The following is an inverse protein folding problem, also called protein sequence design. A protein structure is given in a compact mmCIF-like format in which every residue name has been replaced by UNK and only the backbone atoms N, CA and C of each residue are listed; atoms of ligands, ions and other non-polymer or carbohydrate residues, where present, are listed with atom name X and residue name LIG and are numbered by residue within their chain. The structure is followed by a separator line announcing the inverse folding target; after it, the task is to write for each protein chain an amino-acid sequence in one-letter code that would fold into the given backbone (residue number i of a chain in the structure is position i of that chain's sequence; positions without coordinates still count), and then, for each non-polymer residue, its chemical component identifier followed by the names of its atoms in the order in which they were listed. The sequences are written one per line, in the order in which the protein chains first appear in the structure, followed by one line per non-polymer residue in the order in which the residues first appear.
data_IF_376167160011
#
_entry.id   IF_376167160011
#
_cell.length_a   1.000
_cell.length_b   1.000
_cell.length_c   1.000
_cell.angle_alpha   90.00
_cell.angle_beta   90.00
_cell.angle_gamma   90.00
#
_symmetry.space_group_name_H-M   'P 1'
#
loop_
_entity.id
_entity.type
_entity.pdbx_description
1 polymer ?
#
# COMPACT_ATOMS: atom_id res chain seq x y z
N UNK A 1 12.99 14.38 -10.66
CA UNK A 1 11.93 13.13 -11.05
C UNK A 1 11.06 13.10 -10.06
N UNK A 2 9.72 12.90 -9.78
CA UNK A 2 9.44 12.62 -8.71
C UNK A 2 9.37 11.04 -8.12
N UNK A 3 9.15 10.22 -9.81
CA UNK A 3 9.08 8.38 -9.28
C UNK A 3 10.58 8.32 -9.49
N UNK A 4 11.98 9.19 -9.82
CA UNK A 4 13.04 8.86 -10.25
C UNK A 4 13.37 8.21 -11.08
N UNK A 5 14.16 6.88 -11.51
CA UNK A 5 14.34 6.33 -12.63
C UNK A 5 13.18 5.32 -12.95
N UNK A 6 12.66 4.75 -11.71
CA UNK A 6 11.07 4.54 -12.17
C UNK A 6 9.86 4.51 -13.39
N UNK A 7 10.07 6.13 -13.45
CA UNK A 7 9.92 6.88 -14.42
C UNK A 7 9.50 6.71 -15.80
N UNK A 8 10.88 5.61 -15.91
CA UNK A 8 11.10 5.68 -17.07
C UNK A 8 11.93 4.02 -16.92
N UNK A 9 10.84 2.60 -17.38
CA UNK A 9 11.28 1.26 -17.21
C UNK A 9 11.40 1.01 -18.68
N UNK A 10 12.25 0.13 -19.26
CA UNK A 10 12.60 -0.69 -20.54
C UNK A 10 11.24 -1.73 -20.79
N UNK A 11 10.91 -1.85 -21.96
CA UNK A 11 9.90 -2.89 -22.40
C UNK A 11 10.26 -4.10 -22.44
N UNK A 12 9.43 -5.07 -21.71
CA UNK A 12 9.76 -6.46 -21.42
C UNK A 12 10.19 -7.39 -21.85
N UNK A 13 11.02 -8.17 -22.40
CA UNK A 13 11.12 -9.29 -23.55
C UNK A 13 10.82 -10.30 -23.35
N UNK A 14 10.39 -11.16 -24.07
CA UNK A 14 9.32 -12.96 -23.66
C UNK A 14 9.64 -13.64 -22.69
N UNK A 15 11.21 -12.93 -22.33
CA UNK A 15 11.44 -14.41 -21.40
C UNK A 15 11.59 -13.59 -20.38
N UNK A 16 11.66 -12.33 -19.81
CA UNK A 16 11.54 -11.91 -18.73
C UNK A 16 9.80 -11.93 -18.34
N UNK A 17 9.06 -11.66 -19.62
CA UNK A 17 7.58 -12.01 -19.24
C UNK A 17 6.96 -13.40 -19.16
N UNK A 18 7.35 -14.28 -19.54
CA UNK A 18 6.83 -15.41 -18.93
C UNK A 18 7.37 -15.92 -17.98
N UNK A 19 8.01 -14.94 -17.17
CA UNK A 19 8.26 -15.42 -15.16
C UNK A 19 7.17 -14.78 -14.53
N UNK A 20 6.65 -13.82 -15.15
CA UNK A 20 5.27 -12.72 -14.61
C UNK A 20 3.75 -13.83 -14.45
N UNK A 21 3.52 -13.66 -13.11
CA UNK A 21 2.39 -14.50 -12.95
C UNK A 21 1.53 -13.43 -11.97
N UNK A 22 1.27 -14.10 -10.87
CA UNK A 22 0.53 -13.04 -9.60
C UNK A 22 0.63 -11.63 -9.26
N UNK A 23 1.44 -11.67 -9.54
CA UNK A 23 2.12 -9.82 -9.89
C UNK A 23 2.60 -9.54 -11.15
N UNK A 24 1.18 -9.05 -11.70
CA UNK A 24 1.34 -8.62 -12.93
C UNK A 24 1.87 -6.73 -12.71
N UNK A 25 2.83 -6.01 -12.65
CA UNK A 25 2.54 -4.73 -12.50
C UNK A 25 2.24 -3.90 -14.23
N UNK A 26 0.96 -2.90 -13.77
CA UNK A 26 0.36 -1.92 -14.84
C UNK A 26 0.64 -0.99 -14.26
N UNK A 27 0.14 0.09 -15.24
CA UNK A 27 0.27 1.39 -15.15
C UNK A 27 -1.15 1.34 -14.22
N UNK A 28 -1.23 2.36 -13.68
CA UNK A 28 -2.73 2.93 -12.73
C UNK A 28 -3.07 3.86 -13.72
N UNK A 29 -4.13 3.56 -14.17
CA UNK A 29 -5.46 4.69 -14.87
C UNK A 29 -6.31 4.99 -13.79
N UNK A 30 -6.99 3.82 -12.71
CA UNK A 30 -8.14 4.98 -11.99
C UNK A 30 -8.77 3.20 -11.46
N UNK A 31 -9.23 3.77 -10.04
CA UNK A 31 -9.72 2.56 -9.19
C UNK A 31 -11.10 1.53 -9.91
N UNK A 32 -12.07 2.82 -10.85
CA UNK A 32 -13.30 2.37 -11.42
C UNK A 32 -12.58 1.35 -12.72
N UNK A 33 -11.47 1.64 -13.39
CA UNK A 33 -10.60 0.52 -14.23
C UNK A 33 -10.81 -0.37 -13.80
N UNK A 34 -9.69 -0.16 -12.71
CA UNK A 34 -9.36 -1.63 -12.07
C UNK A 34 -10.14 -2.34 -11.63
N UNK A 35 -11.13 -1.67 -11.14
CA UNK A 35 -12.72 -2.30 -10.80
C UNK A 35 -13.30 -3.21 -11.47
N UNK A 36 -13.45 -2.75 -12.95
CA UNK A 36 -14.13 -2.77 -13.92
C UNK A 36 -13.50 -4.29 -14.71
N UNK A 37 -12.09 -4.23 -14.78
CA UNK A 37 -10.86 -5.14 -15.49
C UNK A 37 -10.92 -6.28 -14.46
N UNK A 38 -11.24 -6.52 -13.23
CA UNK A 38 -11.70 -7.43 -12.32
C UNK A 38 -10.65 -8.66 -12.32
N UNK A 39 -9.17 -8.10 -12.13
CA UNK A 39 -7.80 -8.96 -12.63
C UNK A 39 -6.99 -8.65 -10.85
N UNK A 40 -6.87 -10.11 -10.48
CA UNK A 40 -6.46 -9.54 -8.80
C UNK A 40 -4.96 -9.85 -9.39
N UNK A 41 -4.67 -10.42 -9.98
CA UNK A 41 -3.44 -10.36 -10.32
C UNK A 41 -2.08 -9.58 -10.88
N UNK A 42 -3.46 -8.22 -11.45
CA UNK A 42 -3.07 -7.23 -11.78
C UNK A 42 -2.60 -6.16 -10.64
N UNK A 43 -1.09 -5.74 -10.52
CA UNK A 43 -1.00 -4.67 -9.06
C UNK A 43 -0.52 -3.28 -10.07
N UNK A 44 -0.23 -2.04 -9.08
CA UNK A 44 0.00 -1.15 -9.28
C UNK A 44 1.49 -0.55 -8.42
N UNK A 45 2.19 -0.22 -8.69
CA UNK A 45 3.25 1.01 -7.88
C UNK A 45 3.17 2.44 -8.13
N UNK A 46 2.99 2.88 -6.53
CA UNK A 46 2.57 4.45 -6.79
C UNK A 46 3.91 4.85 -5.95
N UNK A 47 4.46 5.81 -6.48
CA UNK A 47 5.40 7.10 -5.43
C UNK A 47 4.44 7.15 -4.25
N UNK A 48 5.54 7.87 -3.11
CA UNK A 48 4.73 8.18 -2.29
C UNK A 48 3.66 9.16 -1.92
N UNK A 49 3.44 10.24 -3.09
CA UNK A 49 3.42 11.39 -3.46
C UNK A 49 2.10 11.12 -3.98
N UNK A 50 1.81 10.28 -5.28
CA UNK A 50 0.81 10.21 -5.99
C UNK A 50 0.02 8.67 -4.96
N UNK A 51 0.27 8.12 -4.09
CA UNK A 51 -0.06 7.35 -3.28
C UNK A 51 -1.45 8.36 -2.24
N UNK A 52 -0.15 9.27 -1.55
CA UNK A 52 -0.86 10.41 -0.39
C UNK A 52 -2.27 10.98 -1.82
N UNK A 53 -2.02 11.43 -2.85
CA UNK A 53 -3.01 12.03 -3.92
C UNK A 53 -4.21 10.90 -3.95
N UNK A 54 -4.13 9.75 -4.28
CA UNK A 54 -5.42 8.91 -4.15
C UNK A 54 -5.84 8.52 -2.33
N UNK A 55 -4.67 8.52 -1.42
CA UNK A 55 -5.30 8.64 0.11
C UNK A 55 -6.63 9.46 0.13
N UNK A 56 -5.47 11.14 -0.17
CA UNK A 56 -6.29 12.06 0.19
C UNK A 56 -7.82 12.45 -0.46
N UNK A 57 -8.13 12.05 -1.99
CA UNK A 57 -8.91 12.43 -2.94
C UNK A 57 -10.04 11.27 -2.68
N UNK A 58 -8.99 9.71 -2.57
CA UNK A 58 -10.17 8.70 -2.83
C UNK A 58 -10.18 7.31 -2.32
N UNK A 59 -10.22 7.91 -0.77
CA UNK A 59 -9.58 7.18 0.45
C UNK A 59 -10.23 5.42 0.24
N UNK A 60 -11.30 5.67 0.29
CA UNK A 60 -12.71 4.50 0.33
C UNK A 60 -12.50 3.78 -0.83
N UNK A 61 -12.19 3.99 -2.11
CA UNK A 61 -11.44 3.07 -3.34
C UNK A 61 -10.65 2.94 -3.26
N UNK A 62 -9.34 3.36 -2.78
CA UNK A 62 -8.29 2.79 -2.12
C UNK A 62 -7.91 1.41 -1.17
N UNK A 63 -9.23 1.41 -0.38
CA UNK A 63 -9.14 0.52 0.49
C UNK A 63 -9.74 -0.87 0.11
N UNK A 64 -11.03 -0.26 -1.17
CA UNK A 64 -11.66 -1.40 -1.53
C UNK A 64 -10.75 -2.19 -2.61
N UNK A 65 -9.39 -0.94 -3.78
CA UNK A 65 -9.00 -1.91 -4.23
C UNK A 65 -8.06 -2.60 -3.82
N UNK A 66 -7.48 -2.23 -2.85
CA UNK A 66 -6.46 -3.55 -1.73
C UNK A 66 -7.17 -4.62 -1.15
N UNK A 67 -8.87 -4.64 -1.54
CA UNK A 67 -8.98 -5.84 -0.71
C UNK A 67 -8.97 -7.13 -2.19
N UNK A 68 -9.00 -6.70 -3.34
CA UNK A 68 -8.88 -7.61 -4.59
C UNK A 68 -7.52 -7.54 -4.85
N UNK A 69 -7.01 -6.28 -4.76
CA UNK A 69 -5.40 -6.47 -5.88
C UNK A 69 -4.02 -5.62 -5.00
N UNK A 70 -3.22 -6.22 -5.58
CA UNK A 70 -1.78 -5.78 -4.55
C UNK A 70 -1.48 -4.27 -4.75
N UNK A 71 -1.47 -3.13 -3.83
CA UNK A 71 0.03 -2.01 -4.17
C UNK A 71 0.72 -1.87 -3.76
N UNK A 72 1.84 -1.53 -4.53
CA UNK A 72 3.26 -1.12 -3.31
C UNK A 72 3.60 0.47 -3.38
N UNK A 73 3.99 0.82 -2.72
CA UNK A 73 4.54 2.20 -2.17
C UNK A 73 5.87 2.50 -2.22
N UNK A 74 6.38 3.29 -2.72
CA UNK A 74 7.99 3.64 -2.35
C UNK A 74 8.17 5.54 -2.72
N UNK A 75 9.28 5.25 -1.63
CA UNK A 75 9.86 7.01 -1.83
C UNK A 75 10.26 7.59 -2.45
N UNK A 76 9.64 8.54 -2.35
CA UNK A 76 10.04 9.79 -3.65
C UNK A 76 11.82 9.66 -4.44
N UNK A 77 11.57 10.54 -5.01
CA UNK A 77 13.46 10.42 -6.04
C UNK A 77 14.02 11.51 -5.18
N UNK A 78 13.13 12.49 -4.47
CA UNK A 78 13.72 13.93 -3.45
C UNK A 78 14.22 13.24 -2.48
N UNK A 79 13.97 11.94 -1.94
CA UNK A 79 14.19 11.29 -0.29
C UNK A 79 15.98 10.99 -0.85
N UNK A 80 17.24 12.45 -1.52
CA UNK A 80 18.20 11.27 -1.69
C UNK A 80 19.05 11.21 -0.75
N UNK A 81 18.72 11.35 0.73
CA UNK A 81 18.94 11.34 2.00
C UNK A 81 18.89 9.81 2.57
N UNK A 82 18.02 9.05 1.81
CA UNK A 82 17.02 7.93 2.29
C UNK A 82 16.32 8.01 3.28
N UNK A 83 15.91 8.95 3.26
CA UNK A 83 14.47 9.30 4.67
C UNK A 83 13.27 8.15 4.39
N UNK A 84 12.70 8.07 5.15
CA UNK A 84 11.43 7.65 4.68
C UNK A 84 10.45 8.02 5.32
N UNK A 85 9.23 7.84 4.55
CA UNK A 85 7.72 8.08 5.01
C UNK A 85 7.33 7.48 5.89
N UNK A 86 5.90 8.22 6.58
CA UNK A 86 5.71 7.24 7.92
C UNK A 86 4.48 6.05 7.14
N UNK A 87 5.11 4.91 7.31
CA UNK A 87 4.26 3.81 6.59
C UNK A 87 2.73 3.61 7.14
N UNK A 88 1.99 4.05 8.68
CA UNK A 88 1.24 3.95 8.78
C UNK A 88 -0.21 4.57 7.55
N UNK A 89 0.69 5.70 7.04
CA UNK A 89 -1.15 6.25 6.17
C UNK A 89 -1.22 5.19 4.94
N UNK A 90 -0.51 4.99 4.56
CA UNK A 90 -0.04 3.52 3.52
C UNK A 90 -1.33 2.13 4.02
N UNK A 91 -0.64 1.89 5.40
CA UNK A 91 -1.77 0.75 5.95
C UNK A 91 -3.25 1.05 6.03
N UNK A 92 -3.04 2.15 6.50
CA UNK A 92 -4.23 2.48 6.71
C UNK A 92 -5.52 2.31 5.82
N UNK A 93 -4.98 2.85 4.69
CA UNK A 93 -5.63 2.44 2.86
C UNK A 93 -5.64 0.88 2.86
N UNK A 94 -4.81 0.42 3.41
CA UNK A 94 -5.29 -0.94 3.05
C UNK A 94 -3.56 -1.88 2.05
N UNK A 95 -2.74 -0.98 2.03
CA UNK A 95 -1.38 -1.30 1.02
C UNK A 95 -1.19 -2.42 1.44
N UNK A 96 -0.45 -3.15 0.73
CA UNK A 96 0.73 -4.22 1.14
C UNK A 96 1.90 -4.50 1.13
N UNK A 97 2.25 -3.70 0.35
CA UNK A 97 3.65 -3.84 0.02
C UNK A 97 4.79 -2.32 0.45
N UNK A 98 4.51 -1.51 1.75
CA UNK A 98 4.77 -0.50 1.25
C UNK A 98 6.46 -0.40 1.71
N UNK A 99 6.75 -0.07 0.91
CA UNK A 99 8.96 0.14 0.77
C UNK A 99 9.17 0.78 1.58
N UNK A 100 10.14 1.01 2.06
CA UNK A 100 10.94 1.57 2.94
C UNK A 100 12.39 1.50 2.73
N UNK A 101 13.58 2.56 3.06
CA UNK A 101 15.05 2.29 2.99
C UNK A 101 15.52 1.70 4.22
N UNK A 102 15.71 0.40 4.53
CA UNK A 102 16.69 -0.48 5.61
C UNK A 102 17.45 0.56 6.04
N UNK A 103 17.89 0.94 4.93
CA UNK A 103 19.64 1.35 5.34
C UNK A 103 19.33 2.51 6.44
N UNK A 104 18.21 3.14 6.75
CA UNK A 104 18.20 4.36 7.06
C UNK A 104 17.01 4.18 8.70
N UNK A 105 17.56 3.71 9.99
CA UNK A 105 16.77 3.27 10.80
C UNK A 105 15.94 4.32 11.66
N UNK A 106 15.04 5.52 10.93
CA UNK A 106 14.38 6.66 10.84
C UNK A 106 13.03 5.87 12.20
N UNK A 107 12.57 7.01 12.32
CA UNK A 107 10.91 6.91 13.22
C UNK A 107 10.57 5.51 12.26
N UNK A 108 10.13 5.47 11.16
CA UNK A 108 9.17 5.31 10.54
C UNK A 108 9.90 3.18 10.37
N UNK A 109 10.91 3.38 9.98
CA UNK A 109 11.41 2.09 9.92
C UNK A 109 11.52 1.41 11.24
N UNK A 110 12.02 2.15 12.52
CA UNK A 110 11.66 1.56 13.52
C UNK A 110 9.98 1.04 13.91
N UNK A 111 9.39 1.27 13.76
CA UNK A 111 7.56 1.06 13.55
C UNK A 111 7.22 0.19 12.79
N UNK A 112 8.18 0.29 11.75
CA UNK A 112 8.37 -1.04 10.38
C UNK A 112 8.90 -2.54 11.08
N UNK A 113 9.84 -2.19 11.66
CA UNK A 113 10.58 -3.60 12.64
C UNK A 113 9.60 -4.04 13.67
N UNK A 114 9.21 -2.85 14.48
CA UNK A 114 8.56 -3.23 15.42
C UNK A 114 6.89 -4.02 15.10
N UNK A 115 6.44 -3.41 14.72
CA UNK A 115 5.09 -4.12 13.63
C UNK A 115 5.26 -5.80 13.18
N UNK A 116 6.45 -6.07 12.20
CA UNK A 116 6.70 -7.60 11.78
C UNK A 116 7.30 -8.22 12.78
N UNK A 117 7.90 -7.52 13.87
CA UNK A 117 8.39 -8.71 14.75
C UNK A 117 7.16 -9.76 15.39
N UNK A 118 6.07 -9.43 15.26
CA UNK A 118 5.21 -10.45 15.68
C UNK A 118 4.71 -10.86 14.73
N UNK A 119 3.43 -11.86 14.54
CA UNK A 119 3.28 -12.84 14.06
C UNK A 119 4.29 -14.01 13.31
N UNK A 120 5.39 -14.01 14.38
CA UNK A 120 6.45 -15.02 14.38
C UNK A 120 7.61 -14.90 13.36
N UNK A 121 7.54 -13.43 12.88
CA UNK A 121 9.10 -12.44 12.12
C UNK A 121 8.89 -12.99 10.59
N UNK A 122 7.23 -13.26 10.46
CA UNK A 122 7.17 -13.73 8.78
C UNK A 122 7.13 -12.86 7.88
N UNK A 123 7.42 -11.69 7.91
CA UNK A 123 6.88 -10.49 7.48
C UNK A 123 5.94 -10.53 6.64
N UNK A 124 4.95 -10.93 7.65
CA UNK A 124 3.51 -11.09 7.38
C UNK A 124 2.59 -10.53 8.43
N UNK A 125 1.40 -9.85 8.23
CA UNK A 125 0.18 -9.00 8.93
C UNK A 125 -1.06 -9.47 8.60
N UNK A 126 -1.82 -10.52 9.33
CA UNK A 126 -3.46 -10.08 8.85
C UNK A 126 -3.79 -8.32 8.70
N UNK A 127 -4.76 -8.13 7.84
CA UNK A 127 -5.25 -7.00 7.85
C UNK A 127 -6.57 -6.99 8.64
N UNK A 128 -6.68 -6.08 9.26
CA UNK A 128 -8.33 -5.96 10.07
C UNK A 128 -9.39 -6.60 9.60
N UNK A 129 -10.39 -7.04 9.95
CA UNK A 129 -11.48 -7.47 9.00
C UNK A 129 -12.19 -6.64 7.86
N UNK A 130 -12.70 -5.54 8.09
CA UNK A 130 -13.32 -4.64 7.41
C UNK A 130 -12.38 -4.08 6.81
N UNK A 131 -11.02 -4.21 6.57
CA UNK A 131 -10.47 -3.86 5.14
C UNK A 131 -9.95 -5.05 4.34
N UNK A 132 -10.72 -6.15 4.66
CA UNK A 132 -10.71 -7.30 3.60
C UNK A 132 -11.66 -8.20 3.07
N UNK A 133 -12.82 -7.44 4.28
CA UNK A 133 -14.27 -8.09 3.80
C UNK A 133 -14.76 -7.40 2.48
N UNK A 134 -15.48 -7.94 1.38
CA UNK A 134 -16.17 -7.11 0.33
C UNK A 134 -17.27 -6.27 0.77
N UNK A 135 -18.15 -7.15 1.63
CA UNK A 135 -19.31 -6.39 2.07
C UNK A 135 -19.16 -5.37 3.08
N UNK A 136 -17.87 -5.03 3.46
CA UNK A 136 -17.42 -4.08 4.39
C UNK A 136 -16.99 -2.69 4.05
N UNK A 137 -17.57 -1.90 4.44
CA UNK A 137 -16.87 -0.04 3.91
C UNK A 137 -16.26 0.40 4.98
N UNK A 138 -14.84 0.96 5.19
CA UNK A 138 -14.44 1.88 5.66
C UNK A 138 -13.51 2.96 4.88
N UNK A 139 -14.01 3.93 5.42
CA UNK A 139 -13.18 4.96 5.67
C UNK A 139 -12.07 5.48 6.54
N UNK A 140 -11.06 5.12 5.75
CA UNK A 140 -9.69 5.84 7.01
C UNK A 140 -9.89 7.02 7.65
N UNK A 141 -10.65 7.80 6.82
CA UNK A 141 -10.86 8.85 7.81
C UNK A 141 -11.73 9.61 9.00
N UNK A 142 -12.46 8.49 9.01
CA UNK A 142 -13.69 8.31 9.97
C UNK A 142 -13.18 8.77 11.45
N UNK A 143 -13.72 10.12 12.31
CA UNK A 143 -13.80 10.57 13.66
C UNK A 143 -14.45 9.70 14.37
N UNK A 144 -15.58 9.00 14.29
CA UNK A 144 -16.40 7.75 14.95
C UNK A 144 -15.98 7.07 15.16
N UNK A 145 -16.60 6.19 16.22
CA UNK A 145 -16.94 4.73 16.10
C UNK A 145 -17.53 3.96 14.55
N UNK A 146 -16.66 3.02 13.95
CA UNK A 146 -16.87 2.34 12.83
C UNK A 146 -17.75 1.39 13.47
N UNK A 147 -19.22 1.13 12.78
CA UNK A 147 -20.39 0.10 13.31
C UNK A 147 -19.21 -1.31 12.83
N UNK A 148 -19.53 -1.98 13.92
CA UNK A 148 -19.01 -3.35 13.82
C UNK A 148 -17.67 -3.58 14.30
N UNK A 149 -16.49 -2.74 14.89
CA UNK A 149 -15.66 -2.05 15.49
C UNK A 149 -15.79 -1.49 17.05
N UNK A 150 -15.12 -2.66 17.69
CA UNK A 150 -15.40 -2.21 19.08
C UNK A 150 -14.00 -1.38 19.01
N UNK A 151 -14.20 0.05 19.96
CA UNK A 151 -13.08 0.63 20.27
C UNK A 151 -13.01 0.65 21.74
N UNK A 152 -11.67 0.69 21.64
CA UNK A 152 -11.08 0.64 23.27
C UNK A 152 -10.15 2.26 23.44
N UNK A 153 -10.21 2.25 24.75
CA UNK A 153 -9.38 3.02 25.59
C UNK A 153 -8.33 2.69 26.34
N UNK A 154 -7.04 3.69 25.57
CA UNK A 154 -5.81 2.90 26.48
C UNK A 154 -5.22 4.10 27.56
N UNK A 155 -5.01 3.78 28.82
CA UNK A 155 -4.46 4.88 29.79
C UNK A 155 -2.86 4.06 29.76
N UNK A 156 -1.60 4.82 30.06
CA UNK A 156 -0.69 4.00 30.03
C UNK A 156 0.06 5.23 31.64
#
# INVERSE_FOLDING_TARGET
MDEGTAGSEAMATEEMSNLVNYIQPVKFESFEISKKRNKSFEMSSFVETKGLEQLTKSPVEFVEYNKMQLSRIYPKGTRVDSSNYMPQLFWNAGCQMVALNFQTVDLAMQINMGMYEYNGKSGYRLKPEFMRRPDKHFDPFTEGIVDGIVANTLSV
#
